data_IF_848355579268
#
_entry.id   IF_848355579268
#
_cell.length_a   1.000
_cell.length_b   1.000
_cell.length_c   1.000
_cell.angle_alpha   90.00
_cell.angle_beta   90.00
_cell.angle_gamma   90.00
#
_symmetry.space_group_name_H-M   'P 1'
#
loop_
_entity.id
_entity.type
_entity.pdbx_description
1 polymer ?
#
# COMPACT_ATOMS: atom_id res chain seq x y z
N UNK A 1 -29.85 55.80 13.61
CA UNK A 1 -29.33 55.48 11.68
C UNK A 1 -29.71 53.81 11.65
N UNK A 2 -30.60 53.57 11.58
CA UNK A 2 -30.73 51.98 12.22
C UNK A 2 -31.85 51.40 11.15
N UNK A 3 -31.37 50.84 9.55
CA UNK A 3 -31.84 50.39 8.71
C UNK A 3 -30.76 49.82 7.75
N UNK A 4 -29.35 49.52 7.87
CA UNK A 4 -28.79 49.08 6.96
C UNK A 4 -28.57 47.50 7.24
N UNK A 5 -28.94 46.70 6.00
CA UNK A 5 -29.21 45.53 5.90
C UNK A 5 -27.91 44.78 5.43
N UNK A 6 -26.73 44.35 6.07
CA UNK A 6 -25.62 43.85 5.58
C UNK A 6 -25.85 42.65 4.35
N UNK A 7 -24.97 42.84 3.33
CA UNK A 7 -25.12 42.30 2.42
C UNK A 7 -24.31 40.63 2.74
N UNK A 8 -24.68 39.85 1.91
CA UNK A 8 -24.37 38.45 2.17
C UNK A 8 -22.57 37.94 1.75
N UNK A 9 -22.24 38.95 1.10
CA UNK A 9 -20.73 39.19 0.99
C UNK A 9 -20.28 39.94 2.29
N UNK A 10 -20.67 40.34 2.75
CA UNK A 10 -20.13 41.11 4.04
C UNK A 10 -20.31 40.23 5.15
N UNK A 11 -21.03 39.60 5.34
CA UNK A 11 -21.34 38.38 6.61
C UNK A 11 -20.54 37.25 6.49
N UNK A 12 -20.56 37.15 5.61
CA UNK A 12 -19.26 35.95 4.72
C UNK A 12 -17.76 36.44 5.20
N UNK A 13 -17.43 37.72 4.85
CA UNK A 13 -16.15 38.46 5.47
C UNK A 13 -16.15 38.32 6.98
N UNK A 14 -17.10 38.61 7.60
CA UNK A 14 -16.50 38.63 9.19
C UNK A 14 -16.58 37.23 9.48
N UNK A 15 -17.42 36.16 8.95
CA UNK A 15 -17.33 34.63 9.18
C UNK A 15 -15.79 34.45 8.80
N UNK A 16 -15.12 34.68 8.28
CA UNK A 16 -13.75 34.83 7.66
C UNK A 16 -12.73 35.15 8.52
N UNK A 17 -12.90 36.16 8.81
CA UNK A 17 -12.12 36.93 10.10
C UNK A 17 -12.49 36.11 11.17
N UNK A 18 -13.51 35.60 11.63
CA UNK A 18 -13.59 35.28 13.04
C UNK A 18 -12.72 33.68 12.99
N UNK A 19 -12.74 32.45 11.47
CA UNK A 19 -12.27 31.35 11.37
C UNK A 19 -10.73 31.81 10.95
N UNK A 20 -9.89 32.73 10.93
CA UNK A 20 -8.19 32.74 11.25
C UNK A 20 -7.56 32.59 12.49
N UNK A 21 -7.44 31.38 12.77
CA UNK A 21 -6.83 30.78 13.30
C UNK A 21 -4.89 30.79 13.06
N UNK A 22 -4.77 32.22 14.18
CA UNK A 22 -3.18 32.53 13.30
C UNK A 22 -2.57 31.78 14.37
N UNK A 23 -1.44 30.37 14.38
CA UNK A 23 -0.77 29.90 14.65
C UNK A 23 0.83 30.34 14.50
N UNK A 24 1.27 30.48 16.00
CA UNK A 24 3.21 30.92 15.59
C UNK A 24 3.70 29.50 15.51
N UNK A 25 4.90 29.00 14.80
CA UNK A 25 5.32 28.08 14.68
C UNK A 25 6.58 28.68 15.64
N UNK A 26 6.72 27.74 17.22
CA UNK A 26 8.03 27.92 17.27
C UNK A 26 9.09 26.83 16.96
N UNK A 27 9.81 26.63 16.83
CA UNK A 27 11.07 25.70 16.44
C UNK A 27 11.74 24.97 17.35
N UNK A 28 11.65 23.80 17.17
CA UNK A 28 12.32 22.98 18.58
C UNK A 28 13.90 23.25 17.75
N UNK A 29 14.52 23.62 19.34
CA UNK A 29 15.80 23.83 19.61
C UNK A 29 16.64 22.22 19.30
N UNK A 30 17.39 22.36 17.89
CA UNK A 30 18.14 21.23 17.72
C UNK A 30 18.90 20.64 18.74
N UNK A 31 19.29 19.75 19.11
CA UNK A 31 19.81 19.14 20.67
C UNK A 31 21.34 19.30 19.95
N UNK A 32 22.33 19.32 20.61
CA UNK A 32 23.87 19.46 20.21
C UNK A 32 24.53 18.37 19.92
N UNK A 33 24.61 18.44 18.35
CA UNK A 33 25.06 16.93 18.02
C UNK A 33 26.53 16.06 19.14
N UNK A 34 26.09 14.98 19.76
CA UNK A 34 27.43 13.92 20.23
C UNK A 34 28.24 13.84 18.91
N UNK A 35 30.03 14.37 19.37
CA UNK A 35 31.25 14.22 19.12
C UNK A 35 30.87 12.62 18.50
N UNK A 36 31.32 12.34 17.65
CA UNK A 36 31.24 10.87 16.75
C UNK A 36 32.56 10.18 17.31
N UNK A 37 32.28 9.36 18.32
CA UNK A 37 33.17 8.31 18.79
C UNK A 37 33.26 6.99 18.00
N UNK A 38 34.57 6.84 17.43
CA UNK A 38 34.50 5.13 16.68
C UNK A 38 34.33 3.86 17.65
N UNK A 39 33.73 3.61 16.71
CA UNK A 39 33.60 1.63 16.18
C UNK A 39 33.78 1.10 17.81
N UNK A 40 33.50 0.26 18.43
CA UNK A 40 33.48 -1.59 18.35
C UNK A 40 32.29 -2.70 17.61
N UNK A 41 32.94 -3.05 17.41
CA UNK A 41 31.81 -4.18 17.06
C UNK A 41 31.63 -4.97 18.03
N UNK A 42 30.38 -5.32 18.38
CA UNK A 42 30.10 -6.38 19.38
C UNK A 42 28.14 -6.93 18.39
N UNK A 43 28.57 -8.16 18.92
CA UNK A 43 27.54 -9.08 18.31
C UNK A 43 26.02 -8.54 18.54
N UNK A 44 25.25 -9.46 17.94
CA UNK A 44 23.75 -8.82 18.06
C UNK A 44 23.29 -9.90 19.24
N UNK A 45 22.94 -8.92 20.25
CA UNK A 45 22.21 -8.85 21.36
C UNK A 45 20.75 -9.21 20.72
N UNK A 46 20.10 -10.47 20.97
CA UNK A 46 18.99 -10.77 21.02
C UNK A 46 18.28 -9.85 22.21
N UNK A 47 17.38 -8.65 21.50
CA UNK A 47 16.77 -8.09 22.14
C UNK A 47 15.49 -8.85 21.98
N UNK A 48 15.11 -9.92 22.17
CA UNK A 48 13.81 -10.43 22.76
C UNK A 48 12.86 -9.10 23.80
N UNK A 49 13.09 -8.28 23.40
CA UNK A 49 12.15 -7.01 24.37
C UNK A 49 10.55 -8.23 24.01
N UNK A 50 10.14 -8.59 24.63
CA UNK A 50 8.93 -8.40 25.43
C UNK A 50 8.45 -7.14 25.21
N UNK A 51 8.13 -6.26 24.13
CA UNK A 51 6.99 -5.43 24.30
C UNK A 51 5.89 -5.69 24.95
N UNK A 52 6.11 -5.89 26.38
CA UNK A 52 4.24 -5.74 27.08
C UNK A 52 4.00 -4.28 26.44
N UNK A 53 3.10 -4.23 25.34
CA UNK A 53 2.56 -2.91 25.35
C UNK A 53 1.85 -2.63 26.33
N UNK A 54 2.02 -1.60 27.12
CA UNK A 54 1.26 -1.45 28.08
C UNK A 54 0.41 -0.61 27.46
N UNK A 55 -1.37 -1.42 28.03
CA UNK A 55 -2.47 -1.02 27.50
C UNK A 55 -2.26 0.56 27.60
N UNK A 56 -2.58 1.38 27.09
CA UNK A 56 -2.49 3.20 27.29
C UNK A 56 -4.07 2.95 27.15
N UNK A 57 -4.52 2.94 28.62
CA UNK A 57 -5.86 3.08 29.09
C UNK A 57 -6.38 4.77 29.24
N UNK A 58 -5.99 5.32 27.85
CA UNK A 58 -6.57 6.14 27.45
C UNK A 58 -8.01 6.25 27.27
N UNK A 59 -8.68 7.03 28.04
CA UNK A 59 -10.63 6.87 27.94
C UNK A 59 -11.05 7.15 26.81
N UNK A 60 -11.38 5.77 26.13
CA UNK A 60 -12.34 5.60 24.52
C UNK A 60 -13.42 6.87 25.02
N UNK A 61 -12.79 8.18 23.90
CA UNK A 61 -14.43 8.60 23.32
C UNK A 61 -15.30 7.99 22.98
N UNK A 62 -16.51 8.06 23.47
CA UNK A 62 -17.72 6.94 22.62
C UNK A 62 -17.77 6.65 21.11
N UNK A 63 -16.72 5.64 20.49
CA UNK A 63 -16.75 5.33 19.63
C UNK A 63 -18.01 4.57 19.05
N UNK A 64 -18.78 4.41 17.94
CA UNK A 64 -19.17 4.03 17.02
C UNK A 64 -19.27 3.02 17.62
N UNK A 65 -20.14 1.61 17.60
CA UNK A 65 -19.92 0.55 17.54
C UNK A 65 -19.22 -0.44 16.43
N UNK A 66 -19.91 0.24 15.36
CA UNK A 66 -18.88 0.13 13.92
C UNK A 66 -17.24 0.21 13.62
N UNK A 67 -16.78 1.60 14.67
CA UNK A 67 -15.57 1.46 14.89
C UNK A 67 -14.69 0.76 15.45
N UNK A 68 -15.19 0.30 16.48
CA UNK A 68 -14.93 -0.91 17.32
C UNK A 68 -14.34 -1.63 16.81
N UNK A 69 -15.75 -2.41 15.93
CA UNK A 69 -15.37 -3.48 15.43
C UNK A 69 -14.67 -3.26 14.68
N UNK A 70 -14.05 -2.11 13.64
CA UNK A 70 -13.53 -2.02 12.55
C UNK A 70 -12.09 -2.19 13.27
N UNK A 71 -11.86 -1.84 14.12
CA UNK A 71 -10.23 -1.39 15.22
C UNK A 71 -9.46 -3.13 15.28
N UNK A 72 -10.83 -3.71 15.90
CA UNK A 72 -10.53 -5.10 16.53
C UNK A 72 -10.45 -6.22 15.31
N UNK A 73 -10.88 -5.71 14.52
CA UNK A 73 -10.85 -6.66 12.81
C UNK A 73 -9.67 -5.94 12.28
N UNK A 74 -8.68 -4.73 12.54
CA UNK A 74 -7.40 -4.23 12.59
C UNK A 74 -6.58 -4.92 12.83
N UNK A 75 -6.70 -5.53 14.63
CA UNK A 75 -5.94 -6.36 15.25
C UNK A 75 -5.43 -7.66 14.62
N UNK A 76 -6.74 -8.21 15.00
CA UNK A 76 -7.02 -9.72 14.40
C UNK A 76 -6.16 -9.58 12.65
N UNK A 77 -6.46 -8.67 11.82
CA UNK A 77 -5.95 -9.29 10.35
C UNK A 77 -4.17 -9.23 11.31
N UNK A 78 -3.92 -7.78 11.89
CA UNK A 78 -2.45 -8.01 12.10
C UNK A 78 -1.42 -9.50 13.29
N UNK A 79 -2.45 -9.66 14.16
CA UNK A 79 -2.64 -11.37 14.45
C UNK A 79 -2.14 -12.37 13.97
N UNK A 80 -3.21 -12.63 12.54
CA UNK A 80 -3.06 -13.71 11.75
C UNK A 80 -1.72 -13.30 11.02
N UNK A 81 -1.39 -12.04 10.32
CA UNK A 81 0.01 -11.97 10.00
C UNK A 81 1.33 -12.36 10.64
N UNK A 82 0.93 -11.84 11.96
CA UNK A 82 2.13 -12.16 12.48
C UNK A 82 2.16 -13.14 12.68
N UNK A 83 1.24 -14.13 13.38
CA UNK A 83 1.39 -15.56 13.48
C UNK A 83 2.26 -16.36 12.22
N UNK A 84 1.33 -15.93 11.54
CA UNK A 84 1.80 -16.41 9.88
C UNK A 84 3.32 -16.39 9.36
N UNK A 85 3.69 -15.21 9.81
CA UNK A 85 5.22 -15.19 9.91
C UNK A 85 6.38 -15.96 10.48
N UNK A 86 5.50 -16.19 11.39
CA UNK A 86 6.42 -17.12 12.94
C UNK A 86 7.20 -18.56 12.32
N UNK A 87 6.31 -18.97 10.97
CA UNK A 87 6.32 -20.39 10.73
C UNK A 87 7.67 -20.27 9.26
N UNK A 88 8.31 -18.87 8.96
CA UNK A 88 9.09 -18.71 7.91
C UNK A 88 10.59 -19.32 8.35
N UNK A 89 11.37 -19.47 7.39
CA UNK A 89 12.90 -19.34 7.38
C UNK A 89 13.23 -18.27 7.62
N UNK A 90 14.72 -18.48 8.16
CA UNK A 90 14.97 -16.53 9.15
C UNK A 90 15.21 -15.64 7.55
N UNK A 91 15.61 -15.99 6.35
CA UNK A 91 15.26 -15.00 5.39
C UNK A 91 14.16 -14.52 4.86
N UNK A 92 13.14 -15.41 4.84
CA UNK A 92 11.67 -14.95 4.21
C UNK A 92 10.94 -14.36 5.70
N UNK A 93 11.53 -14.69 6.49
CA UNK A 93 10.94 -14.38 7.92
C UNK A 93 11.27 -12.48 8.03
N UNK A 94 12.46 -12.27 7.81
CA UNK A 94 13.02 -10.26 7.59
C UNK A 94 12.21 -10.48 6.21
N UNK A 95 12.00 -11.05 4.82
CA UNK A 95 11.42 -10.16 4.39
C UNK A 95 9.91 -9.73 4.40
N UNK A 96 9.69 -10.73 5.14
CA UNK A 96 8.06 -10.60 5.50
C UNK A 96 7.88 -9.70 6.24
N UNK A 97 8.67 -9.39 7.05
CA UNK A 97 8.52 -8.25 8.61
C UNK A 97 8.95 -7.01 7.48
N UNK A 98 9.87 -7.18 6.38
CA UNK A 98 9.58 -5.71 5.88
C UNK A 98 8.67 -4.98 5.00
N UNK A 99 8.10 -5.98 4.27
CA UNK A 99 6.85 -6.24 4.00
C UNK A 99 5.80 -5.42 4.77
N UNK A 100 6.02 -6.02 5.49
CA UNK A 100 4.20 -5.57 6.44
C UNK A 100 4.94 -3.92 6.95
N UNK A 101 6.28 -4.02 7.56
CA UNK A 101 6.58 -2.50 7.84
C UNK A 101 6.54 -1.91 6.61
N UNK A 102 6.63 -1.69 5.23
CA UNK A 102 6.35 -1.02 4.69
C UNK A 102 5.00 -0.73 4.21
N UNK A 103 3.73 -2.32 4.38
CA UNK A 103 2.48 -2.05 4.11
C UNK A 103 2.06 -0.84 5.22
N UNK A 104 2.82 -0.82 6.44
CA UNK A 104 2.04 0.04 7.80
C UNK A 104 2.56 1.40 7.30
N UNK A 105 3.56 1.59 6.28
CA UNK A 105 3.48 3.12 5.66
C UNK A 105 5.39 3.18 6.59
N UNK A 106 6.09 2.26 6.69
CA UNK A 106 7.47 2.11 6.51
C UNK A 106 8.03 2.63 5.62
N UNK A 107 9.59 3.32 5.69
CA UNK A 107 10.41 3.65 4.06
C UNK A 107 10.91 2.22 4.22
N UNK A 108 10.48 1.76 2.42
CA UNK A 108 11.41 0.63 2.12
C UNK A 108 13.26 0.80 2.23
N UNK A 109 13.65 -0.46 2.43
CA UNK A 109 15.05 -0.48 2.87
C UNK A 109 15.71 0.05 1.60
N UNK A 110 16.83 0.81 1.52
CA UNK A 110 17.65 0.82 0.29
C UNK A 110 18.11 0.09 -0.35
N UNK A 111 18.34 0.30 -2.06
CA UNK A 111 18.79 -1.07 -2.73
C UNK A 111 20.33 -0.38 -2.12
N UNK A 112 20.92 -1.69 -2.67
CA UNK A 112 22.52 -1.91 -2.39
C UNK A 112 23.22 -1.22 -3.65
N UNK A 113 24.18 -0.42 -3.41
CA UNK A 113 24.76 0.44 -4.59
C UNK A 113 25.83 -0.78 -5.78
N UNK A 114 25.23 -0.93 -6.75
CA UNK A 114 25.48 -1.73 -7.98
C UNK A 114 25.91 -1.01 -9.03
N UNK A 115 27.67 -1.29 -9.69
CA UNK A 115 28.00 -0.74 -10.59
C UNK A 115 26.64 -0.99 -12.20
N UNK A 116 26.94 0.48 -12.54
CA UNK A 116 25.76 0.73 -13.88
C UNK A 116 25.86 -0.03 -14.67
N UNK A 117 26.70 -0.32 -15.27
CA UNK A 117 27.28 -1.62 -16.14
C UNK A 117 26.64 -3.09 -15.62
N UNK A 118 26.96 -3.16 -14.31
CA UNK A 118 26.58 -4.98 -13.98
C UNK A 118 25.02 -4.46 -14.10
N UNK A 119 24.28 -3.43 -13.03
CA UNK A 119 22.79 -3.23 -13.41
C UNK A 119 22.25 -3.36 -14.64
N UNK A 120 22.74 -2.97 -15.90
CA UNK A 120 22.22 -3.21 -17.36
C UNK A 120 22.46 -4.30 -17.68
N UNK A 121 23.35 -5.31 -17.44
CA UNK A 121 23.72 -6.40 -17.83
C UNK A 121 22.73 -7.31 -17.25
N UNK A 122 22.38 -7.32 -15.82
CA UNK A 122 21.13 -7.89 -15.08
C UNK A 122 20.32 -7.97 -15.92
N UNK A 123 19.58 -6.44 -15.73
CA UNK A 123 18.14 -6.37 -16.64
C UNK A 123 18.20 -7.22 -17.85
N UNK A 124 19.21 -7.05 -18.46
CA UNK A 124 19.01 -7.94 -19.94
C UNK A 124 18.97 -8.92 -20.14
N UNK A 125 19.54 -9.74 -18.61
CA UNK A 125 18.97 -11.66 -18.47
C UNK A 125 17.88 -11.81 -17.84
N UNK A 126 17.84 -10.84 -16.82
CA UNK A 126 16.25 -11.06 -16.15
C UNK A 126 15.03 -11.06 -17.90
N UNK A 127 15.13 -10.32 -18.14
CA UNK A 127 14.11 -9.63 -19.40
C UNK A 127 14.02 -11.31 -20.45
N UNK A 128 15.29 -11.74 -21.01
CA UNK A 128 15.63 -12.86 -21.70
C UNK A 128 14.91 -13.79 -20.51
N UNK A 129 15.55 -14.04 -19.20
CA UNK A 129 14.70 -15.13 -19.08
C UNK A 129 13.54 -15.30 -18.57
N UNK A 130 12.21 -14.22 -18.76
CA UNK A 130 11.36 -13.66 -18.56
C UNK A 130 10.42 -14.25 -20.14
N UNK A 131 11.05 -13.60 -20.95
CA UNK A 131 10.67 -13.68 -22.36
C UNK A 131 10.68 -15.63 -22.87
N UNK A 132 11.69 -15.99 -22.58
CA UNK A 132 11.59 -17.57 -22.19
C UNK A 132 10.80 -18.15 -21.31
N UNK A 133 10.26 -17.98 -20.13
CA UNK A 133 9.28 -18.25 -19.24
C UNK A 133 8.06 -18.30 -19.90
N UNK A 134 7.70 -17.15 -20.72
CA UNK A 134 6.46 -16.54 -21.13
C UNK A 134 6.43 -17.66 -22.28
N UNK A 135 7.16 -17.64 -23.47
CA UNK A 135 7.27 -19.03 -24.30
C UNK A 135 7.22 -20.35 -23.55
N UNK A 136 7.33 -20.65 -23.20
CA UNK A 136 7.20 -22.04 -22.32
C UNK A 136 6.69 -22.07 -21.33
N UNK A 137 5.58 -21.56 -20.96
CA UNK A 137 4.67 -21.30 -20.22
C UNK A 137 3.11 -21.54 -20.77
N UNK A 138 3.58 -21.23 -22.08
CA UNK A 138 2.82 -21.17 -23.28
C UNK A 138 3.02 -22.11 -23.88
N UNK A 139 1.93 -23.24 -23.38
CA UNK A 139 1.61 -24.80 -24.46
C UNK A 139 1.18 -24.60 -25.79
N UNK A 140 0.60 -23.49 -25.76
CA UNK A 140 -0.30 -23.64 -27.29
C UNK A 140 0.78 -22.50 -28.26
N UNK A 141 1.53 -22.27 -28.23
CA UNK A 141 2.30 -21.45 -28.79
C UNK A 141 3.19 -22.10 -30.47
N UNK A 142 1.79 -22.56 -31.56
CA UNK A 142 1.82 -23.29 -32.68
C UNK A 142 0.77 -22.64 -33.50
N UNK A 143 -0.67 -21.63 -33.22
CA UNK A 143 -0.97 -20.63 -33.97
C UNK A 143 -0.33 -19.70 -34.40
N UNK A 144 -0.06 -19.69 -35.47
CA UNK A 144 1.03 -18.42 -36.44
C UNK A 144 -0.90 -17.61 -36.86
N UNK A 145 -1.21 -17.59 -36.16
CA UNK A 145 -2.82 -16.54 -37.10
C UNK A 145 -3.25 -15.90 -36.35
N UNK A 146 -2.37 -15.11 -35.44
CA UNK A 146 -2.47 -13.99 -34.52
C UNK A 146 -1.57 -12.76 -35.08
N UNK A 147 -1.34 -12.50 -36.00
CA UNK A 147 -0.55 -11.97 -36.75
C UNK A 147 -1.19 -10.85 -37.67
N UNK A 148 -1.71 -9.76 -36.91
CA UNK A 148 -2.37 -8.91 -37.82
C UNK A 148 -3.38 -7.76 -36.75
N UNK A 149 -2.91 -7.62 -35.75
CA UNK A 149 -4.20 -6.46 -35.48
C UNK A 149 -3.51 -5.54 -34.70
N UNK A 150 -2.58 -4.40 -35.26
CA UNK A 150 -1.75 -3.07 -34.92
C UNK A 150 -2.46 -1.97 -34.59
N UNK A 151 -2.75 -1.51 -33.27
CA UNK A 151 -3.15 -0.36 -32.74
C UNK A 151 -4.08 0.16 -32.15
N UNK A 152 -3.44 0.77 -30.97
CA UNK A 152 -4.81 1.58 -30.12
C UNK A 152 -5.51 0.28 -29.09
N UNK A 153 -5.02 -0.23 -28.44
CA UNK A 153 -5.48 -0.25 -26.79
C UNK A 153 -4.25 -0.08 -25.80
N UNK A 154 -4.43 1.43 -25.06
CA UNK A 154 -3.56 1.49 -23.84
C UNK A 154 -3.29 0.51 -23.02
N UNK A 155 -2.00 -0.13 -22.84
CA UNK A 155 -1.73 -1.16 -22.13
C UNK A 155 -2.10 -1.45 -20.62
N UNK A 156 -3.02 -2.69 -20.88
CA UNK A 156 -3.82 -2.99 -19.80
C UNK A 156 -2.53 -3.55 -18.89
N UNK A 157 -2.14 -2.91 -17.67
CA UNK A 157 -1.17 -3.32 -16.86
C UNK A 157 -1.52 -4.23 -16.63
N UNK A 158 -1.13 -5.58 -16.99
CA UNK A 158 -0.79 -6.82 -16.48
C UNK A 158 -0.48 -6.67 -15.07
N UNK A 159 -0.97 -6.59 -14.23
CA UNK A 159 -0.87 -7.19 -13.13
C UNK A 159 -0.25 -8.46 -13.09
N UNK A 160 1.06 -8.30 -13.32
CA UNK A 160 1.97 -9.84 -13.09
C UNK A 160 1.97 -10.44 -11.71
N UNK A 161 2.03 -11.57 -11.62
CA UNK A 161 2.18 -12.23 -10.21
C UNK A 161 3.53 -12.35 -10.04
N UNK A 162 4.05 -11.42 -9.77
CA UNK A 162 4.75 -11.10 -8.81
C UNK A 162 4.89 -11.75 -6.87
N UNK A 163 5.41 -12.32 -6.20
CA UNK A 163 5.38 -12.61 -5.08
C UNK A 163 5.02 -11.18 -3.80
N UNK A 164 4.04 -10.61 -3.98
CA UNK A 164 3.91 -9.43 -3.67
C UNK A 164 3.02 -9.84 -1.87
N UNK A 165 4.17 -9.89 -1.14
CA UNK A 165 3.99 -10.05 0.02
C UNK A 165 3.52 -11.09 0.65
N UNK A 166 3.82 -11.21 1.82
CA UNK A 166 3.03 -12.35 2.65
C UNK A 166 1.24 -13.00 2.59
N UNK A 167 0.45 -12.17 1.32
CA UNK A 167 -0.55 -12.91 0.78
C UNK A 167 -0.16 -14.04 -0.64
N UNK A 168 1.00 -13.97 -0.81
CA UNK A 168 1.06 -15.03 -1.75
C UNK A 168 0.82 -15.96 -1.84
N UNK A 169 1.49 -16.40 -0.60
CA UNK A 169 0.90 -17.96 0.00
C UNK A 169 -0.33 -18.47 0.14
N UNK A 170 -1.64 -17.47 0.56
CA UNK A 170 -3.08 -17.55 0.94
C UNK A 170 -3.85 -17.26 -0.53
N UNK A 171 -3.27 -17.25 -1.86
CA UNK A 171 -3.93 -16.64 -3.34
C UNK A 171 -4.63 -15.13 -2.92
N UNK A 172 -4.62 -14.66 -4.21
CA UNK A 172 -5.49 -13.37 -4.25
C UNK A 172 -7.34 -13.84 -4.38
N UNK A 173 -7.78 -13.86 -3.60
CA UNK A 173 -9.55 -13.70 -3.59
C UNK A 173 -10.12 -12.89 -5.14
N UNK A 174 -10.61 -13.26 -5.91
CA UNK A 174 -11.11 -12.43 -6.59
C UNK A 174 -12.51 -12.31 -6.32
N UNK A 175 -13.26 -10.93 -6.15
CA UNK A 175 -14.43 -10.97 -5.58
C UNK A 175 -15.57 -10.88 -6.97
N UNK A 176 -16.23 -11.72 -7.23
CA UNK A 176 -16.73 -11.71 -8.11
C UNK A 176 -18.30 -10.53 -7.83
N UNK A 177 -18.08 -9.80 -9.01
CA UNK A 177 -19.10 -8.95 -9.21
C UNK A 177 -20.01 -9.24 -9.93
N UNK A 178 -20.79 -10.04 -9.33
CA UNK A 178 -21.96 -11.32 -9.57
C UNK A 178 -23.22 -10.44 -9.13
N UNK A 179 -23.40 -9.62 -9.05
CA UNK A 179 -24.85 -8.75 -8.80
C UNK A 179 -24.97 -7.65 -9.72
N UNK A 180 -26.60 -7.80 -10.24
CA UNK A 180 -27.08 -7.16 -11.09
C UNK A 180 -27.05 -7.24 -12.86
N UNK A 181 -27.58 -8.50 -13.28
CA UNK A 181 -28.84 -8.11 -14.39
C UNK A 181 -29.46 -9.27 -14.56
N UNK A 182 -30.77 -9.13 -13.67
CA UNK A 182 -31.75 -9.14 -14.21
C UNK A 182 -32.92 -8.53 -13.91
N UNK A 183 -33.73 -8.20 -15.93
CA UNK A 183 -34.88 -6.99 -16.04
C UNK A 183 -34.14 -6.47 -17.23
N UNK A 184 -34.64 -6.70 -18.30
CA UNK A 184 -34.22 -5.63 -19.50
C UNK A 184 -34.70 -6.81 -20.38
N UNK A 185 -36.32 -6.69 -20.98
CA UNK A 185 -37.29 -7.52 -21.63
C UNK A 185 -36.13 -6.99 -23.47
N UNK A 186 -36.15 -7.58 -24.56
CA UNK A 186 -35.97 -7.18 -25.43
C UNK A 186 -37.42 -6.90 -26.19
N UNK A 187 -37.73 -5.47 -26.57
CA UNK A 187 -39.00 -5.30 -27.23
C UNK A 187 -38.73 -5.43 -29.26
N UNK A 188 -39.44 -6.19 -29.64
CA UNK A 188 -38.93 -6.46 -31.43
C UNK A 188 -39.87 -5.15 -31.75
N UNK A 189 -39.31 -4.22 -32.18
CA UNK A 189 -39.70 -3.63 -33.53
C UNK A 189 -40.48 -4.21 -34.42
N UNK A 190 -41.12 -4.33 -35.38
CA UNK A 190 -42.31 -4.90 -36.22
C UNK A 190 -41.84 -3.77 -37.42
N UNK A 191 -41.17 -4.04 -38.20
CA UNK A 191 -41.52 -3.04 -39.48
C UNK A 191 -42.41 -3.44 -39.99
N UNK A 192 -42.75 -2.07 -40.63
CA UNK A 192 -44.10 -1.95 -41.10
C UNK A 192 -42.88 -1.84 -42.58
#
# INVERSE_FOLDING_TARGET
MDGFIPTRAALKKKDAEKALVVTTFEAHKKAPSKPKVQSKKEKPVSRDSDDEMEDDDEPEEPLDERRKQELDMKRYRYDVIKFGMSGFEKKEARQAKIALAVSLGAIPPKNKRINYKRLLKERKEEKAKEKKKEKFASGFSSNQLLMKFKKNDKPKINNRKEKDGILGIYGKVTKDNNHKRKGGGRVQKRKS
#
